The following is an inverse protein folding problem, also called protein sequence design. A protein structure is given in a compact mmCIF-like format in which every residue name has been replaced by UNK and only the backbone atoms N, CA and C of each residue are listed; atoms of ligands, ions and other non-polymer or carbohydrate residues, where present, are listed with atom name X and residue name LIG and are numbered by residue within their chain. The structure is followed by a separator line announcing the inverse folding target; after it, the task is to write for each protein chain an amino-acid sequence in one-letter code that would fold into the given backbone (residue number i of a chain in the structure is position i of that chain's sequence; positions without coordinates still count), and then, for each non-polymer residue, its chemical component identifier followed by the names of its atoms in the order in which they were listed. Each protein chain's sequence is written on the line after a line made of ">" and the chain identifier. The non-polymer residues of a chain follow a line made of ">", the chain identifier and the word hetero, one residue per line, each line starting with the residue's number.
data_IF_041350319229
#
_entry.id   IF_041350319229
#
_cell.length_a   1.000
_cell.length_b   1.000
_cell.length_c   1.000
_cell.angle_alpha   90.00
_cell.angle_beta   90.00
_cell.angle_gamma   90.00
#
_symmetry.space_group_name_H-M   'P 1'
#
loop_
_entity.id
_entity.type
_entity.pdbx_description
1 polymer ?
#
# COMPACT_ATOMS: atom_id res chain seq x y z
N UNK A 1 28.96 16.21 69.97
CA UNK A 1 29.72 16.70 68.80
C UNK A 1 29.80 15.68 67.74
N UNK A 2 29.38 14.64 67.62
CA UNK A 2 29.06 13.76 66.88
C UNK A 2 28.11 13.92 65.75
N UNK A 3 26.90 14.48 66.21
CA UNK A 3 25.74 14.80 65.62
C UNK A 3 25.87 15.90 64.79
N UNK A 4 26.96 17.03 64.62
CA UNK A 4 27.55 17.85 64.24
C UNK A 4 27.97 17.50 63.29
N UNK A 5 28.99 16.63 63.08
CA UNK A 5 30.04 15.93 62.31
C UNK A 5 28.77 15.19 61.37
N UNK A 6 28.14 14.54 61.86
CA UNK A 6 27.29 13.58 60.91
C UNK A 6 26.44 14.61 59.38
N UNK A 7 25.74 15.69 60.61
CA UNK A 7 25.55 16.86 59.95
C UNK A 7 26.52 18.05 58.79
N UNK A 8 27.44 17.73 59.06
CA UNK A 8 28.65 18.64 58.13
C UNK A 8 29.11 17.52 56.98
N UNK A 9 28.93 16.41 57.17
CA UNK A 9 29.34 15.24 56.40
C UNK A 9 28.31 15.00 55.33
N UNK A 10 27.15 14.98 55.64
CA UNK A 10 26.14 14.61 55.29
C UNK A 10 25.92 15.92 54.17
N UNK A 11 26.02 17.16 54.55
CA UNK A 11 25.92 18.47 53.98
C UNK A 11 27.11 18.75 52.93
N UNK A 12 28.36 18.07 53.07
CA UNK A 12 29.47 18.17 52.21
C UNK A 12 29.16 17.30 50.91
N UNK A 13 28.27 16.15 51.27
CA UNK A 13 28.40 14.85 50.46
C UNK A 13 27.42 15.29 49.39
N UNK A 14 25.80 15.79 49.92
CA UNK A 14 25.26 16.70 49.21
C UNK A 14 25.58 17.88 48.26
N UNK A 15 26.49 18.77 49.04
CA UNK A 15 27.21 19.87 48.16
C UNK A 15 27.98 18.92 46.80
N UNK A 16 28.60 18.34 47.11
CA UNK A 16 29.39 17.25 45.85
C UNK A 16 28.71 16.50 45.21
N UNK A 17 27.59 15.90 45.20
CA UNK A 17 26.68 15.44 44.30
C UNK A 17 25.73 16.45 44.04
N UNK A 18 25.62 17.52 44.35
CA UNK A 18 24.69 18.64 43.48
C UNK A 18 25.53 19.32 42.25
N UNK A 19 26.56 19.67 43.03
CA UNK A 19 27.84 20.39 41.82
C UNK A 19 27.76 19.22 40.52
N UNK A 20 28.23 18.04 41.29
CA UNK A 20 28.41 17.28 40.27
C UNK A 20 26.78 16.81 38.87
N UNK A 21 26.06 16.61 39.87
CA UNK A 21 24.63 16.76 38.72
C UNK A 21 24.49 18.29 38.15
N UNK A 22 25.10 19.29 38.27
CA UNK A 22 24.53 20.47 37.76
C UNK A 22 25.71 20.75 36.75
N UNK A 23 26.68 20.04 36.71
CA UNK A 23 28.00 20.27 36.20
C UNK A 23 27.38 19.11 34.84
N UNK A 24 26.53 18.00 35.47
CA UNK A 24 26.59 17.15 34.33
C UNK A 24 24.94 17.91 33.52
N UNK A 25 24.64 18.57 34.31
CA UNK A 25 23.13 19.27 33.88
C UNK A 25 23.31 19.65 32.46
N UNK A 26 24.61 20.34 33.04
CA UNK A 26 25.13 21.81 31.64
C UNK A 26 25.86 21.23 30.85
N UNK A 27 26.71 20.28 31.02
CA UNK A 27 27.31 19.45 29.93
C UNK A 27 26.62 18.75 28.99
N UNK A 28 25.73 17.84 29.46
CA UNK A 28 24.86 17.23 28.43
C UNK A 28 23.70 17.60 28.23
N UNK A 29 23.36 19.42 28.42
CA UNK A 29 22.20 19.79 28.24
C UNK A 29 22.11 19.96 26.52
N UNK A 30 21.44 19.58 26.17
CA UNK A 30 21.17 19.85 23.80
C UNK A 30 19.87 20.97 23.83
N UNK A 31 20.66 21.81 23.22
CA UNK A 31 20.05 22.49 22.86
C UNK A 31 19.25 22.20 21.85
N UNK A 32 17.50 22.37 22.29
CA UNK A 32 16.59 22.01 21.60
C UNK A 32 16.26 23.16 20.42
N UNK A 33 16.45 22.75 19.17
CA UNK A 33 15.93 23.74 17.97
C UNK A 33 14.52 24.10 18.39
N UNK A 34 14.38 25.45 18.36
CA UNK A 34 12.66 25.88 18.48
C UNK A 34 11.75 25.35 17.46
N UNK A 35 12.24 25.06 15.82
CA UNK A 35 11.74 24.46 14.69
C UNK A 35 11.42 22.98 15.22
N UNK A 36 12.34 22.25 16.34
CA UNK A 36 11.63 20.73 16.72
C UNK A 36 10.20 21.29 17.16
N UNK A 37 10.22 22.00 17.83
CA UNK A 37 9.06 22.14 19.24
C UNK A 37 7.89 22.67 18.29
N UNK A 38 8.20 23.28 17.32
CA UNK A 38 7.11 23.85 16.46
C UNK A 38 6.78 22.77 15.41
N UNK A 39 7.69 21.72 14.61
CA UNK A 39 7.37 20.78 14.29
C UNK A 39 6.31 19.52 15.01
N UNK A 40 6.79 19.44 16.27
CA UNK A 40 6.50 18.25 17.00
C UNK A 40 4.73 18.61 17.30
N UNK A 41 4.61 20.36 17.57
CA UNK A 41 3.26 20.58 18.29
C UNK A 41 2.16 20.29 16.44
N UNK A 42 2.49 20.51 15.49
CA UNK A 42 1.86 20.11 14.34
C UNK A 42 2.02 18.96 14.05
N UNK A 43 2.68 17.79 14.48
CA UNK A 43 2.44 16.31 13.95
C UNK A 43 1.30 15.62 14.83
N UNK A 44 0.85 14.21 14.14
CA UNK A 44 -0.48 14.13 14.67
C UNK A 44 0.06 13.32 16.23
N UNK A 45 0.86 13.32 16.61
CA UNK A 45 1.23 13.42 17.95
C UNK A 45 1.19 11.18 18.10
N UNK A 46 1.08 10.63 16.93
CA UNK A 46 0.60 9.17 17.11
C UNK A 46 1.64 7.96 17.66
N UNK A 47 3.15 8.85 17.61
CA UNK A 47 4.26 7.95 18.43
C UNK A 47 4.36 6.68 17.51
N UNK A 48 3.73 6.86 15.98
CA UNK A 48 3.36 5.45 15.69
C UNK A 48 4.58 4.55 15.32
N UNK A 49 5.70 5.32 14.78
CA UNK A 49 7.15 4.53 14.42
C UNK A 49 7.04 4.32 12.37
N UNK A 50 5.97 4.64 12.16
CA UNK A 50 6.02 4.22 10.74
C UNK A 50 6.44 5.36 9.60
N UNK A 51 6.90 6.33 10.37
CA UNK A 51 8.14 6.81 9.43
C UNK A 51 9.69 6.35 9.11
N UNK A 52 9.56 6.05 10.07
CA UNK A 52 11.15 5.08 10.52
C UNK A 52 11.85 5.64 11.44
N UNK A 53 11.54 6.50 12.24
CA UNK A 53 11.53 7.52 13.24
C UNK A 53 11.42 7.02 14.98
N UNK A 54 11.96 7.13 15.83
CA UNK A 54 11.21 6.87 17.27
C UNK A 54 10.30 8.02 17.87
N UNK A 55 9.00 7.54 17.37
CA UNK A 55 8.02 8.69 17.98
C UNK A 55 8.09 10.12 17.36
N UNK A 56 7.34 11.15 17.73
CA UNK A 56 7.03 12.03 17.05
C UNK A 56 7.96 13.20 16.83
N UNK A 57 9.11 13.10 18.47
CA UNK A 57 9.78 13.69 18.82
C UNK A 57 11.09 13.45 17.46
N UNK A 58 11.19 12.05 17.13
CA UNK A 58 12.14 11.83 16.97
C UNK A 58 12.14 11.87 15.21
N UNK A 59 11.33 12.14 14.26
CA UNK A 59 11.01 12.61 13.10
C UNK A 59 10.76 14.10 13.29
N UNK A 60 10.43 14.74 14.23
CA UNK A 60 10.36 16.00 14.50
C UNK A 60 12.14 16.87 14.73
N UNK A 61 12.84 16.17 15.02
CA UNK A 61 14.75 16.31 15.15
C UNK A 61 15.12 15.66 14.10
N UNK A 62 14.67 14.82 13.67
CA UNK A 62 15.07 14.43 11.98
C UNK A 62 14.86 15.29 10.55
N UNK A 63 13.99 15.94 10.91
CA UNK A 63 13.35 16.90 10.02
C UNK A 63 14.34 18.09 9.97
N UNK A 64 14.86 18.54 11.34
CA UNK A 64 15.51 19.67 11.67
C UNK A 64 16.83 19.81 11.52
N UNK A 65 17.35 18.79 11.44
CA UNK A 65 18.53 18.31 11.10
C UNK A 65 18.88 17.96 9.85
N UNK A 66 18.29 18.00 8.71
CA UNK A 66 17.87 17.41 6.97
C UNK A 66 18.26 16.15 7.14
N UNK A 67 18.04 15.19 7.99
CA UNK A 67 17.96 13.13 7.80
C UNK A 67 16.30 12.92 7.33
N UNK A 68 15.27 13.36 7.66
CA UNK A 68 14.18 13.63 7.02
C UNK A 68 13.57 14.23 5.98
N UNK A 69 12.86 13.74 4.87
CA UNK A 69 11.91 15.06 4.44
C UNK A 69 11.00 15.53 5.00
N UNK A 70 10.68 16.73 4.59
CA UNK A 70 9.52 17.93 5.57
C UNK A 70 7.78 16.72 5.38
N UNK A 71 7.70 15.51 4.18
CA UNK A 71 6.76 15.15 3.97
C UNK A 71 6.99 13.35 5.14
N UNK A 72 7.98 13.46 5.63
CA UNK A 72 8.16 11.81 6.82
C UNK A 72 7.08 11.51 7.09
N UNK A 73 6.26 12.24 7.62
CA UNK A 73 4.92 11.96 8.29
C UNK A 73 4.02 10.81 7.24
N UNK A 74 3.71 9.72 7.45
CA UNK A 74 2.47 9.49 6.21
C UNK A 74 1.40 9.30 7.30
N UNK A 75 1.39 9.12 8.43
CA UNK A 75 -0.39 9.79 9.49
C UNK A 75 -0.73 11.20 8.85
N UNK A 76 0.49 12.13 8.97
CA UNK A 76 0.20 13.38 8.76
C UNK A 76 -0.06 13.88 7.45
N UNK A 77 -0.09 13.01 6.08
CA UNK A 77 -0.04 13.20 5.00
C UNK A 77 -0.05 14.90 4.54
N UNK A 78 -0.30 15.66 3.27
CA UNK A 78 -0.14 16.50 2.48
C UNK A 78 -0.26 17.96 3.53
N UNK A 79 -1.78 17.91 4.43
CA UNK A 79 -1.92 18.33 4.93
C UNK A 79 -0.57 19.31 6.16
N UNK A 80 -0.01 18.15 7.21
CA UNK A 80 1.31 18.09 7.86
C UNK A 80 2.23 18.58 7.20
N UNK A 81 2.18 18.04 6.09
CA UNK A 81 3.54 17.99 5.20
C UNK A 81 3.69 19.97 4.83
N UNK A 82 2.67 20.18 4.39
CA UNK A 82 2.55 21.80 4.16
C UNK A 82 3.07 22.69 5.76
N UNK A 83 2.67 22.70 6.40
CA UNK A 83 2.97 23.45 7.78
C UNK A 83 3.97 22.91 8.40
N UNK A 84 4.91 21.87 8.15
CA UNK A 84 6.06 21.58 8.60
C UNK A 84 7.18 22.00 7.34
N UNK A 85 7.22 22.30 6.22
CA UNK A 85 7.35 22.94 5.16
C UNK A 85 7.52 24.60 4.86
N UNK A 86 6.52 24.85 5.92
CA UNK A 86 6.30 26.25 6.67
C UNK A 86 7.39 26.64 7.59
N UNK A 87 7.59 25.83 8.10
CA UNK A 87 8.54 26.23 9.44
C UNK A 87 10.05 26.04 9.21
N UNK A 88 10.12 24.71 8.09
CA UNK A 88 11.33 24.52 7.37
C UNK A 88 11.98 25.40 6.71
N UNK A 89 10.93 26.69 6.03
CA UNK A 89 11.06 27.22 4.83
C UNK A 89 11.24 26.64 3.64
N UNK A 90 10.73 24.72 3.19
CA UNK A 90 11.05 24.90 2.16
C UNK A 90 9.64 24.34 1.69
N UNK A 91 9.27 23.88 0.37
CA UNK A 91 8.38 23.11 -0.54
C UNK A 91 8.13 22.14 -0.13
N UNK A 92 6.91 21.26 0.42
CA UNK A 92 6.40 20.35 0.49
C UNK A 92 5.90 19.53 -0.72
N UNK A 93 7.36 18.41 -1.26
CA UNK A 93 6.24 17.55 -1.82
C UNK A 93 5.31 16.65 -1.71
N UNK A 94 4.42 16.79 -1.85
CA UNK A 94 3.14 15.89 -1.75
C UNK A 94 3.15 14.64 -2.69
N UNK A 95 3.68 13.60 -1.70
CA UNK A 95 3.83 12.09 -2.80
C UNK A 95 2.04 12.03 -2.34
N UNK A 96 1.84 10.64 -3.48
CA UNK A 96 0.70 10.02 -3.27
C UNK A 96 0.10 9.00 -1.97
N UNK A 97 -0.78 9.04 -1.92
CA UNK A 97 -1.43 8.92 -0.73
C UNK A 97 -1.53 7.15 -0.84
N UNK A 98 -0.72 6.49 0.63
CA UNK A 98 -0.41 5.10 0.18
C UNK A 98 -1.03 4.32 1.28
N UNK A 99 -1.44 3.15 1.20
CA UNK A 99 -2.60 2.34 2.03
C UNK A 99 -1.58 1.06 2.36
N UNK A 100 -2.43 -0.14 3.25
CA UNK A 100 -2.00 -1.24 3.50
C UNK A 100 -2.91 -2.18 2.57
N UNK A 101 -2.19 -3.03 1.83
CA UNK A 101 -2.86 -4.02 1.10
C UNK A 101 -2.80 -5.36 1.54
N UNK A 102 -3.56 -6.23 1.86
CA UNK A 102 -3.41 -8.18 2.50
C UNK A 102 -3.41 -8.60 1.16
N UNK A 103 -2.12 -8.92 1.11
CA UNK A 103 -1.82 -10.32 -0.22
C UNK A 103 -2.04 -11.32 0.04
N UNK A 104 -3.38 -11.80 0.19
CA UNK A 104 -4.25 -13.12 0.27
C UNK A 104 -5.58 -13.22 0.01
N UNK A 105 -6.23 -13.84 -0.52
CA UNK A 105 -7.29 -14.53 -1.11
C UNK A 105 -7.54 -15.51 -0.91
N UNK A 106 -7.00 -16.49 -0.11
CA UNK A 106 -7.47 -18.03 0.73
C UNK A 106 -8.02 -17.59 1.87
N UNK A 107 -9.62 -17.22 1.32
CA UNK A 107 -10.47 -17.35 2.58
C UNK A 107 -10.72 -18.94 3.24
N UNK A 108 -11.53 -18.71 4.17
CA UNK A 108 -12.27 -20.16 4.56
C UNK A 108 -12.80 -20.92 3.96
N UNK A 109 -13.34 -20.80 2.91
CA UNK A 109 -13.98 -21.92 1.53
C UNK A 109 -12.99 -22.09 0.61
N UNK A 110 -11.95 -21.40 0.30
CA UNK A 110 -10.59 -21.62 -0.58
C UNK A 110 -9.91 -22.17 -0.48
N UNK A 111 -8.97 -21.79 0.95
CA UNK A 111 -7.48 -22.85 1.69
C UNK A 111 -8.11 -23.68 2.57
N UNK A 112 -7.44 -24.87 2.67
CA UNK A 112 -7.55 -25.52 3.31
C UNK A 112 -7.04 -25.58 4.56
N UNK A 113 -7.27 -26.18 5.42
CA UNK A 113 -6.71 -25.97 7.42
C UNK A 113 -5.67 -27.72 7.17
N UNK A 114 -5.26 -27.71 7.87
CA UNK A 114 -4.20 -28.87 7.88
C UNK A 114 -4.84 -29.57 9.70
N UNK A 115 -5.08 -28.79 10.17
CA UNK A 115 -5.57 -28.82 11.92
C UNK A 115 -6.71 -27.49 12.11
N UNK A 116 -7.34 -27.92 13.31
CA UNK A 116 -8.02 -27.09 14.30
C UNK A 116 -7.25 -26.42 14.94
N UNK A 117 -7.05 -25.11 15.12
CA UNK A 117 -6.47 -24.52 16.18
C UNK A 117 -7.55 -24.21 16.95
N UNK A 118 -6.63 -24.38 17.96
CA UNK A 118 -7.44 -24.15 19.85
C UNK A 118 -6.49 -23.57 20.67
N UNK A 119 -6.42 -22.46 20.68
CA UNK A 119 -5.62 -21.34 21.52
C UNK A 119 -6.14 -20.13 21.61
N UNK A 120 -4.95 -18.98 21.79
CA UNK A 120 -4.97 -17.80 21.74
C UNK A 120 -5.49 -17.19 20.44
N UNK A 121 -6.20 -16.56 20.58
CA UNK A 121 -6.81 -15.83 18.77
C UNK A 121 -5.54 -14.75 18.75
N UNK A 122 -4.22 -15.08 18.43
CA UNK A 122 -3.13 -14.55 17.64
C UNK A 122 -2.35 -15.01 16.64
N UNK A 123 -2.07 -14.46 15.43
CA UNK A 123 -1.39 -14.72 14.44
C UNK A 123 0.24 -15.78 14.92
N UNK A 124 0.99 -14.93 15.63
CA UNK A 124 2.18 -15.29 16.13
C UNK A 124 2.48 -16.35 17.08
N UNK A 125 1.19 -16.57 18.06
CA UNK A 125 1.28 -17.25 18.91
C UNK A 125 0.81 -18.61 17.67
N UNK A 126 0.03 -18.80 17.07
CA UNK A 126 -0.47 -19.65 16.22
C UNK A 126 0.78 -19.95 15.17
N UNK A 127 1.57 -19.36 14.61
CA UNK A 127 2.72 -19.53 13.62
C UNK A 127 3.43 -20.42 14.43
N UNK A 128 3.71 -20.31 16.10
CA UNK A 128 4.73 -20.84 16.63
C UNK A 128 4.15 -22.85 16.47
N UNK A 129 3.02 -22.90 15.97
CA UNK A 129 2.31 -24.49 16.02
C UNK A 129 2.84 -24.77 14.23
N UNK A 130 3.42 -25.13 14.37
CA UNK A 130 3.78 -25.96 12.87
C UNK A 130 3.50 -24.58 11.45
N UNK A 131 3.91 -23.62 11.85
CA UNK A 131 3.52 -22.25 10.79
C UNK A 131 1.72 -21.95 11.00
N UNK A 132 1.04 -22.60 11.86
CA UNK A 132 -0.27 -21.98 11.54
C UNK A 132 -1.13 -23.29 10.78
N UNK A 133 -2.38 -23.08 11.36
CA UNK A 133 -3.58 -23.56 11.14
C UNK A 133 -3.51 -24.00 9.72
N UNK A 134 -3.47 -22.79 8.50
CA UNK A 134 -3.42 -22.72 7.44
C UNK A 134 -2.65 -23.74 6.58
N UNK A 135 -3.17 -24.46 5.74
CA UNK A 135 -2.62 -25.98 4.82
C UNK A 135 -1.65 -24.70 3.48
N UNK A 136 -1.92 -23.48 3.65
CA UNK A 136 -0.89 -22.59 3.01
C UNK A 136 0.06 -22.42 3.77
N UNK A 137 0.98 -22.11 3.69
CA UNK A 137 2.64 -21.66 4.85
C UNK A 137 2.38 -20.40 4.28
N UNK A 138 2.34 -19.68 3.59
CA UNK A 138 1.99 -17.94 3.34
C UNK A 138 0.82 -17.83 3.82
N UNK A 139 -0.11 -18.15 4.10
CA UNK A 139 -1.83 -17.76 3.71
C UNK A 139 -2.14 -16.32 5.18
N UNK A 140 -2.58 -15.55 5.06
CA UNK A 140 -3.47 -14.99 6.15
C UNK A 140 -4.17 -15.99 7.38
N UNK A 141 -4.02 -16.19 8.27
CA UNK A 141 -4.03 -17.29 9.81
C UNK A 141 -6.07 -16.33 10.01
N UNK A 142 -6.26 -16.09 9.88
CA UNK A 142 -7.41 -14.69 10.45
C UNK A 142 -7.37 -14.24 11.54
N UNK A 143 -6.52 -14.52 12.14
CA UNK A 143 -6.11 -14.55 13.94
C UNK A 143 -6.44 -13.07 14.35
N UNK A 144 -6.33 -11.67 13.25
CA UNK A 144 -6.71 -10.45 14.09
C UNK A 144 -5.80 -9.74 14.68
N UNK A 145 -4.33 -10.62 14.88
CA UNK A 145 -3.30 -9.71 15.33
C UNK A 145 -2.66 -8.49 14.64
N UNK A 146 -3.29 -8.26 13.67
CA UNK A 146 -3.38 -6.83 12.63
C UNK A 146 -4.35 -5.98 12.94
N UNK A 147 -5.40 -6.52 13.20
CA UNK A 147 -6.59 -5.58 13.85
C UNK A 147 -6.31 -4.89 15.28
N UNK A 148 -5.26 -5.79 15.90
CA UNK A 148 -5.71 -5.81 17.39
C UNK A 148 -4.45 -4.27 17.49
N UNK A 149 -3.59 -4.25 16.67
CA UNK A 149 -2.41 -2.98 16.65
C UNK A 149 -2.76 -2.28 15.71
N UNK A 150 -4.01 -2.11 15.31
CA UNK A 150 -4.60 -0.54 14.29
C UNK A 150 -5.36 0.35 15.10
N UNK A 151 -4.89 1.00 15.80
CA UNK A 151 -5.07 2.20 16.18
C UNK A 151 -6.51 2.99 15.43
N UNK A 152 -6.14 2.83 14.22
CA UNK A 152 -7.18 3.84 13.13
C UNK A 152 -8.30 2.78 12.89
N UNK A 153 -8.47 1.61 13.63
CA UNK A 153 -10.07 0.80 13.02
C UNK A 153 -10.10 0.48 11.20
N UNK A 154 -8.78 0.40 10.67
CA UNK A 154 -8.84 0.65 9.53
C UNK A 154 -8.24 -1.38 8.67
N UNK A 155 -8.49 -1.92 10.05
CA UNK A 155 -8.23 -3.63 9.79
C UNK A 155 -9.67 -4.75 10.34
N UNK A 156 -10.25 -5.42 9.45
CA UNK A 156 -11.12 -6.28 10.10
C UNK A 156 -10.41 -7.48 9.21
N UNK A 157 -11.24 -8.53 10.24
CA UNK A 157 -11.17 -10.27 9.57
C UNK A 157 -12.41 -10.13 8.83
N UNK A 158 -12.71 -10.86 7.58
CA UNK A 158 -13.28 -10.98 7.02
C UNK A 158 -13.26 -12.40 6.23
N UNK A 159 -14.24 -13.52 6.40
CA UNK A 159 -14.02 -14.84 5.76
C UNK A 159 -12.55 -15.89 6.41
N UNK A 160 -11.82 -15.27 7.27
CA UNK A 160 -10.51 -15.72 7.45
C UNK A 160 -9.23 -14.89 7.13
N UNK A 161 -9.53 -13.63 6.47
CA UNK A 161 -8.73 -13.21 6.30
C UNK A 161 -8.88 -11.87 6.24
N UNK A 162 -7.51 -10.85 6.46
CA UNK A 162 -8.02 -9.57 6.81
C UNK A 162 -8.16 -8.91 5.37
N UNK A 163 -8.82 -7.66 6.05
CA UNK A 163 -9.13 -6.84 4.96
C UNK A 163 -8.95 -5.24 5.63
N UNK A 164 -8.81 -4.31 4.41
CA UNK A 164 -8.01 -2.70 4.60
C UNK A 164 -9.00 -2.08 4.84
N UNK A 165 -9.45 -1.61 5.34
CA UNK A 165 -10.71 -0.05 4.70
C UNK A 165 -9.39 1.30 4.76
N UNK A 166 -9.72 1.32 3.57
CA UNK A 166 -8.36 2.48 2.69
C UNK A 166 -8.61 3.78 3.27
N UNK A 167 -10.09 4.02 3.67
CA UNK A 167 -10.20 5.29 3.87
C UNK A 167 -9.72 5.63 5.30
N UNK A 168 -9.87 4.93 6.43
CA UNK A 168 -9.30 4.66 7.22
C UNK A 168 -8.02 4.37 7.78
N UNK A 169 -7.25 4.07 6.61
CA UNK A 169 -5.56 3.34 7.13
C UNK A 169 -4.88 4.70 6.30
N UNK A 170 -3.98 5.08 7.90
CA UNK A 170 -3.25 6.20 7.82
C UNK A 170 -1.72 5.60 7.23
N UNK A 171 -1.72 4.29 6.63
CA UNK A 171 -0.07 3.92 6.40
C UNK A 171 0.98 4.06 7.68
N UNK A 172 0.61 3.36 8.66
CA UNK A 172 1.33 3.78 9.71
C UNK A 172 2.11 2.60 10.36
N UNK A 173 2.52 1.77 9.15
CA UNK A 173 3.29 0.56 9.08
C UNK A 173 2.78 -0.59 10.37
N UNK A 174 2.55 -0.44 11.38
CA UNK A 174 2.24 -1.48 13.03
C UNK A 174 1.89 -2.56 12.10
N UNK A 175 0.84 -2.74 11.12
CA UNK A 175 0.20 -4.01 10.87
C UNK A 175 1.08 -4.87 10.14
N UNK A 176 1.54 -4.01 9.02
CA UNK A 176 3.16 -4.65 8.57
C UNK A 176 4.15 -5.26 8.80
N UNK A 177 4.65 -4.66 10.31
CA UNK A 177 5.54 -5.14 11.32
C UNK A 177 5.42 -6.57 11.64
N UNK A 178 3.74 -6.46 12.39
CA UNK A 178 3.12 -7.43 13.30
C UNK A 178 2.95 -8.84 12.47
N UNK A 179 2.90 -8.70 11.18
CA UNK A 179 2.26 -9.66 10.51
C UNK A 179 2.88 -10.85 10.42
N UNK A 180 2.99 -11.87 11.09
CA UNK A 180 3.96 -13.10 10.97
C UNK A 180 4.44 -14.32 9.63
N UNK A 181 3.77 -13.19 8.75
CA UNK A 181 3.26 -14.30 7.53
C UNK A 181 4.15 -13.44 6.26
N UNK A 182 4.21 -11.45 7.05
CA UNK A 182 4.43 -10.75 5.56
C UNK A 182 3.67 -10.50 4.60
N UNK A 183 2.35 -10.73 5.10
CA UNK A 183 1.55 -10.67 4.17
C UNK A 183 0.88 -8.94 3.67
N UNK A 184 0.88 -7.95 4.64
CA UNK A 184 0.63 -6.88 4.40
C UNK A 184 1.36 -6.03 3.67
N UNK A 185 1.29 -5.44 2.44
CA UNK A 185 2.16 -4.87 1.75
C UNK A 185 1.34 -3.16 1.85
N UNK A 186 2.29 -2.22 1.03
CA UNK A 186 2.29 -1.00 0.65
C UNK A 186 1.57 -0.93 -0.45
N UNK A 187 0.68 -0.11 -1.02
CA UNK A 187 -0.07 0.20 -2.56
C UNK A 187 -0.47 1.46 -2.20
N UNK A 188 -0.31 2.24 -3.34
CA UNK A 188 -0.76 3.53 -3.53
C UNK A 188 -2.42 3.58 -3.57
N UNK A 189 -3.19 4.58 -3.05
CA UNK A 189 -4.79 4.05 -2.86
C UNK A 189 -5.09 4.18 -4.23
N UNK A 190 -4.82 5.47 -4.93
CA UNK A 190 -5.69 4.93 -6.56
C UNK A 190 -5.07 3.95 -7.83
N UNK A 191 -4.34 2.94 -6.67
CA UNK A 191 -4.27 1.70 -7.45
C UNK A 191 -5.04 0.58 -6.99
N UNK A 192 -6.30 0.32 -8.10
CA UNK A 192 -7.12 -0.94 -8.07
C UNK A 192 -6.91 -2.13 -8.79
N UNK A 193 -6.02 -1.98 -8.81
CA UNK A 193 -5.24 -3.45 -9.51
C UNK A 193 -3.98 -3.94 -8.58
N UNK A 194 -4.38 -5.00 -8.22
CA UNK A 194 -3.56 -5.36 -7.17
C UNK A 194 -3.37 -6.75 -6.87
N UNK A 195 -2.37 -7.47 -6.92
CA UNK A 195 -1.97 -8.72 -6.23
C UNK A 195 -2.42 -9.67 -4.88
N UNK A 196 -3.21 -10.47 -4.80
CA UNK A 196 -4.02 -10.75 -3.53
C UNK A 196 -2.96 -12.39 -3.22
N UNK A 197 -2.12 -12.73 -3.45
CA UNK A 197 -1.55 -13.48 -2.64
C UNK A 197 -0.04 -13.51 -2.80
N UNK A 198 0.74 -14.20 -1.80
CA UNK A 198 1.84 -14.38 -1.34
C UNK A 198 2.57 -15.62 -1.94
N UNK A 199 1.87 -16.81 -1.90
CA UNK A 199 2.62 -18.35 -2.13
C UNK A 199 3.79 -17.93 -3.33
N UNK A 200 4.69 -18.92 -2.89
CA UNK A 200 5.67 -18.86 -3.71
C UNK A 200 6.06 -20.40 -4.24
N UNK A 201 4.96 -21.17 -3.53
CA UNK A 201 4.53 -22.78 -4.22
C UNK A 201 4.52 -23.26 -5.29
N UNK A 202 4.87 -24.18 -5.66
CA UNK A 202 4.83 -24.36 -7.36
C UNK A 202 2.99 -24.59 -7.62
N UNK A 203 2.89 -23.69 -8.58
CA UNK A 203 1.24 -24.27 -8.99
C UNK A 203 0.52 -25.62 -9.03
N UNK A 204 0.99 -26.41 -8.45
CA UNK A 204 0.01 -27.72 -8.35
C UNK A 204 0.03 -27.66 -6.91
N UNK A 205 1.30 -27.67 -5.78
CA UNK A 205 0.95 -27.57 -4.56
C UNK A 205 0.06 -26.43 -3.84
N UNK A 206 0.06 -25.24 -5.01
CA UNK A 206 -1.09 -23.97 -4.36
C UNK A 206 -2.37 -24.75 -4.77
N UNK A 207 -2.69 -25.20 -5.91
CA UNK A 207 -3.87 -26.08 -6.15
C UNK A 207 -4.49 -26.93 -5.02
N UNK A 208 -3.63 -27.71 -4.73
CA UNK A 208 -3.67 -28.90 -3.41
C UNK A 208 -4.31 -28.32 -1.81
N UNK A 209 -3.46 -26.86 -1.69
CA UNK A 209 -3.60 -26.13 -0.59
C UNK A 209 -4.81 -25.10 -0.78
N UNK A 210 -4.77 -24.25 -1.87
CA UNK A 210 -5.82 -23.30 -2.21
C UNK A 210 -5.94 -22.85 -3.39
N UNK A 211 -8.07 -23.11 -3.51
CA UNK A 211 -8.23 -23.17 -4.41
C UNK A 211 -8.44 -21.66 -5.47
N UNK A 212 -7.93 -20.80 -4.72
CA UNK A 212 -7.80 -18.95 -5.35
C UNK A 212 -6.32 -18.67 -5.13
N UNK A 213 -5.42 -19.25 -5.40
CA UNK A 213 -3.33 -19.07 -5.36
C UNK A 213 -3.19 -18.48 -6.80
N UNK A 214 -2.47 -17.81 -6.59
CA UNK A 214 -1.42 -17.75 -7.74
C UNK A 214 -0.47 -19.17 -8.04
N UNK A 215 -0.62 -19.40 -9.24
CA UNK A 215 0.08 -20.38 -10.19
C UNK A 215 0.77 -20.69 -10.44
N UNK A 216 1.48 -19.09 -10.84
CA UNK A 216 2.54 -18.11 -11.94
C UNK A 216 2.36 -19.25 -13.24
N UNK A 217 1.21 -19.23 -14.21
CA UNK A 217 1.30 -19.38 -15.42
C UNK A 217 1.58 -18.31 -16.26
N UNK A 218 2.36 -17.22 -15.99
CA UNK A 218 2.70 -15.92 -16.79
C UNK A 218 1.71 -15.84 -17.60
N UNK A 219 0.45 -15.67 -17.63
CA UNK A 219 -0.63 -15.13 -18.27
C UNK A 219 -0.69 -13.66 -18.45
N UNK A 220 -0.22 -13.14 -16.71
CA UNK A 220 -0.96 -11.93 -16.70
C UNK A 220 0.80 -10.92 -17.19
N UNK A 221 1.57 -11.48 -17.11
CA UNK A 221 2.80 -11.04 -17.51
C UNK A 221 2.98 -10.82 -19.06
N UNK A 222 2.67 -11.72 -19.68
CA UNK A 222 2.39 -11.82 -21.46
C UNK A 222 1.24 -10.69 -21.82
N UNK A 223 0.14 -10.64 -20.90
CA UNK A 223 -0.77 -9.99 -21.31
C UNK A 223 -0.46 -8.21 -21.28
N UNK A 224 0.22 -7.90 -20.20
CA UNK A 224 0.49 -6.47 -19.37
C UNK A 224 1.66 -5.66 -21.19
N UNK A 225 0.55 -4.63 -21.67
CA UNK A 225 0.75 -3.58 -22.84
C UNK A 225 2.41 -3.02 -22.17
N UNK A 226 2.44 -2.88 -20.48
CA UNK A 226 3.73 -1.78 -20.25
C UNK A 226 4.63 -2.73 -19.63
N UNK A 227 5.01 -3.74 -19.47
CA UNK A 227 5.87 -4.10 -18.58
C UNK A 227 5.43 -4.26 -17.23
N UNK A 228 4.29 -3.79 -16.68
CA UNK A 228 4.18 -3.72 -14.83
C UNK A 228 4.28 -4.86 -14.30
N UNK A 229 3.89 -6.25 -15.01
CA UNK A 229 3.30 -7.42 -14.19
C UNK A 229 5.06 -8.22 -14.40
N UNK A 230 5.29 -9.03 -13.57
CA UNK A 230 6.55 -9.95 -13.39
C UNK A 230 6.17 -10.92 -12.72
N UNK A 231 6.35 -12.37 -13.21
CA UNK A 231 6.09 -13.13 -12.22
C UNK A 231 7.40 -14.59 -12.10
N UNK A 232 7.61 -14.13 -10.80
CA UNK A 232 8.71 -14.53 -10.26
C UNK A 232 8.63 -15.40 -9.19
N UNK A 233 9.55 -16.77 -8.73
CA UNK A 233 9.11 -17.92 -7.84
C UNK A 233 7.47 -17.90 -7.75
N UNK A 234 6.79 -18.29 -9.26
CA UNK A 234 5.81 -18.75 -9.47
C UNK A 234 4.74 -17.63 -8.54
N UNK A 235 5.35 -16.40 -8.23
CA UNK A 235 4.23 -15.15 -7.70
C UNK A 235 4.31 -14.30 -8.38
N UNK A 236 3.11 -13.63 -9.19
CA UNK A 236 2.99 -12.42 -10.10
C UNK A 236 3.21 -11.96 -8.40
N UNK A 237 4.04 -9.98 -9.78
CA UNK A 237 4.28 -8.61 -8.60
C UNK A 237 4.07 -7.81 -9.51
N UNK A 238 3.55 -6.48 -9.37
CA UNK A 238 3.17 -5.66 -9.84
C UNK A 238 3.91 -4.26 -9.70
N UNK A 239 4.79 -3.76 -10.65
CA UNK A 239 5.48 -2.44 -10.38
C UNK A 239 4.64 -1.43 -10.46
N UNK A 240 3.86 -0.65 -9.51
CA UNK A 240 2.52 0.24 -9.61
C UNK A 240 3.51 1.28 -10.22
N UNK A 241 4.66 2.02 -10.12
CA UNK A 241 5.16 3.04 -11.33
C UNK A 241 4.97 3.11 -12.96
N UNK A 242 5.05 1.81 -12.93
CA UNK A 242 4.51 1.24 -14.63
C UNK A 242 3.35 0.85 -15.37
N UNK A 243 2.23 0.75 -14.08
CA UNK A 243 1.30 0.04 -14.21
C UNK A 243 -0.09 1.45 -14.47
N UNK A 244 -0.50 1.10 -15.48
CA UNK A 244 -1.36 2.26 -16.29
C UNK A 244 -2.61 1.84 -15.87
N UNK A 245 -3.18 0.71 -15.32
CA UNK A 245 -4.32 0.14 -14.31
C UNK A 245 -5.62 -0.06 -15.54
N UNK A 246 -5.09 -0.80 -16.85
CA UNK A 246 -5.62 -1.27 -17.97
C UNK A 246 -6.80 -2.88 -17.50
N UNK A 247 -6.11 -3.16 -16.21
CA UNK A 247 -6.92 -4.43 -15.71
C UNK A 247 -7.14 -5.59 -16.40
N UNK A 248 -6.58 -5.95 -17.34
CA UNK A 248 -6.52 -6.42 -18.37
C UNK A 248 -5.58 -8.28 -17.74
N UNK A 249 -4.75 -7.96 -16.78
CA UNK A 249 -4.06 -8.69 -16.06
C UNK A 249 -5.31 -9.68 -15.14
N UNK A 250 -6.02 -8.96 -14.86
CA UNK A 250 -7.17 -9.42 -13.93
C UNK A 250 -8.00 -10.65 -14.25
N UNK A 251 -8.14 -9.51 -15.71
CA UNK A 251 -9.35 -10.20 -16.80
C UNK A 251 -8.88 -11.91 -17.28
N UNK A 252 -7.69 -11.89 -17.67
CA UNK A 252 -6.53 -13.28 -18.16
C UNK A 252 -6.23 -13.99 -17.29
N UNK A 253 -6.68 -13.75 -15.85
CA UNK A 253 -6.19 -14.58 -14.39
C UNK A 253 -7.39 -15.59 -14.27
N UNK A 254 -7.04 -16.61 -14.32
CA UNK A 254 -7.53 -18.29 -14.29
C UNK A 254 -8.37 -17.85 -13.34
N UNK A 255 -7.11 -17.44 -11.86
CA UNK A 255 -7.08 -17.90 -10.59
C UNK A 255 -8.06 -16.91 -10.02
N UNK A 256 -8.26 -15.78 -10.50
CA UNK A 256 -8.65 -14.42 -10.21
C UNK A 256 -8.37 -13.52 -8.91
N UNK A 257 -6.42 -13.54 -8.72
CA UNK A 257 -5.90 -13.86 -7.44
C UNK A 257 -5.27 -12.11 -8.07
N UNK A 258 -5.66 -11.51 -8.99
CA UNK A 258 -5.32 -10.29 -9.23
C UNK A 258 -6.77 -9.53 -9.30
N UNK A 259 -6.89 -8.52 -8.28
CA UNK A 259 -8.10 -7.89 -7.86
C UNK A 259 -8.21 -6.39 -8.55
N UNK A 260 -9.84 -6.31 -9.40
CA UNK A 260 -9.43 -5.23 -9.71
C UNK A 260 -11.20 -4.88 -10.30
N UNK A 261 -11.73 -4.16 -10.60
CA UNK A 261 -13.16 -4.06 -10.46
C UNK A 261 -13.25 -4.15 -12.67
N UNK A 262 -13.81 -4.62 -12.88
CA UNK A 262 -14.18 -5.36 -14.48
C UNK A 262 -14.76 -4.58 -14.81
N UNK A 263 -16.08 -4.32 -14.30
CA UNK A 263 -17.54 -3.78 -14.24
C UNK A 263 -17.42 -2.62 -15.49
N UNK A 264 -16.79 -1.87 -15.38
CA UNK A 264 -16.13 -0.57 -16.20
C UNK A 264 -15.29 -0.56 -17.56
N UNK A 265 -15.28 -2.34 -17.73
CA UNK A 265 -14.40 -2.51 -19.16
C UNK A 265 -15.22 -2.45 -20.25
N UNK A 266 -16.31 -1.63 -20.66
CA UNK A 266 -17.34 -1.58 -21.89
C UNK A 266 -15.93 -0.83 -23.01
N UNK A 267 -16.26 -1.62 -23.93
CA UNK A 267 -15.91 -1.32 -25.35
C UNK A 267 -16.16 0.37 -25.52
N UNK A 268 -15.14 0.78 -26.39
CA UNK A 268 -15.51 2.18 -26.90
C UNK A 268 -15.65 2.47 -27.90
N UNK A 269 -16.14 3.30 -28.56
CA UNK A 269 -16.65 3.74 -29.96
C UNK A 269 -16.42 5.11 -30.19
N UNK A 270 -16.10 5.64 -31.33
CA UNK A 270 -15.90 6.89 -31.91
C UNK A 270 -16.40 7.75 -32.45
N UNK A 271 -16.65 8.77 -31.81
CA UNK A 271 -18.07 9.53 -32.70
C UNK A 271 -17.38 10.18 -33.78
N UNK A 272 -17.61 10.38 -35.15
CA UNK A 272 -16.75 10.81 -36.14
C UNK A 272 -17.47 12.57 -35.85
N UNK A 273 -18.54 13.03 -35.80
CA UNK A 273 -18.76 14.64 -35.82
C UNK A 273 -17.84 15.14 -35.17
N UNK A 274 -17.21 14.11 -34.18
CA UNK A 274 -16.18 15.25 -33.49
C UNK A 274 -14.79 14.91 -33.29
N UNK A 275 -14.74 13.78 -33.79
CA UNK A 275 -12.73 13.03 -34.24
C UNK A 275 -12.30 14.31 -35.35
N UNK A 276 -10.93 14.62 -34.69
CA UNK A 276 -10.45 15.72 -35.23
C UNK A 276 -9.82 14.88 -36.24
N UNK A 277 -8.98 13.49 -36.21
CA UNK A 277 -8.37 12.85 -36.61
C UNK A 277 -6.73 13.38 -36.33
N UNK A 278 -6.45 13.45 -35.12
CA UNK A 278 -5.11 13.64 -34.44
C UNK A 278 -4.43 12.53 -33.77
N UNK A 279 -4.56 11.55 -33.93
CA UNK A 279 -3.72 10.07 -34.26
C UNK A 279 -3.63 9.85 -32.03
N UNK A 280 -3.93 10.81 -31.36
CA UNK A 280 -3.37 10.50 -30.17
C UNK A 280 -3.98 9.16 -29.14
N UNK A 281 -5.54 8.87 -30.07
CA UNK A 281 -5.88 7.69 -29.47
C UNK A 281 -5.46 6.55 -30.46
N UNK A 282 -4.70 6.32 -31.05
CA UNK A 282 -3.91 5.11 -31.52
C UNK A 282 -2.93 5.00 -31.36
N UNK A 283 -2.15 5.84 -31.44
CA UNK A 283 -0.90 5.68 -30.30
C UNK A 283 -0.65 5.51 -29.28
N UNK A 284 -1.67 5.82 -28.33
CA UNK A 284 -2.00 5.06 -26.83
C UNK A 284 -2.80 3.69 -26.57
N UNK A 285 -3.11 3.24 -27.61
CA UNK A 285 -3.91 1.93 -28.01
C UNK A 285 -2.79 1.11 -27.69
N UNK A 286 -2.70 0.29 -26.14
CA UNK A 286 -1.27 -0.74 -26.46
C UNK A 286 -1.87 -2.12 -27.22
N UNK A 287 -3.28 -2.35 -27.83
CA UNK A 287 -3.99 -3.52 -28.10
C UNK A 287 -4.36 -2.86 -29.68
N UNK A 288 -4.01 -1.67 -30.06
CA UNK A 288 -3.81 -2.03 -31.58
C UNK A 288 -5.41 -2.02 -32.29
N UNK A 289 -6.27 -1.14 -31.54
CA UNK A 289 -7.43 -1.61 -31.44
C UNK A 289 -8.74 -0.21 -32.11
N UNK A 290 -7.74 0.83 -32.28
CA UNK A 290 -8.00 1.76 -33.13
C UNK A 290 -7.37 2.15 -34.69
N UNK A 291 -8.09 2.14 -35.37
CA UNK A 291 -7.73 2.23 -36.94
C UNK A 291 -8.23 3.68 -37.57
N UNK A 292 -7.27 4.39 -38.84
CA UNK A 292 -7.80 5.91 -39.22
C UNK A 292 -6.41 6.77 -39.41
N UNK A 293 -6.70 7.15 -39.94
CA UNK A 293 -5.35 8.70 -40.63
C UNK A 293 -5.35 9.44 -39.81
N UNK A 294 -4.01 10.57 -40.33
CA UNK A 294 -4.12 11.90 -39.56
C UNK A 294 -5.42 12.62 -40.22
N UNK A 295 -5.97 13.92 -39.63
CA UNK A 295 -7.28 14.31 -40.19
C UNK A 295 -8.49 13.71 -40.35
N UNK A 296 -8.54 12.24 -40.63
CA UNK A 296 -9.74 11.71 -40.40
C UNK A 296 -10.34 10.59 -38.91
N UNK A 297 -11.89 10.76 -39.18
CA UNK A 297 -12.29 9.94 -38.09
C UNK A 297 -11.78 8.70 -38.40
N UNK A 298 -11.03 8.70 -37.01
CA UNK A 298 -10.79 7.38 -36.51
C UNK A 298 -11.97 5.96 -36.21
N UNK A 299 -11.84 4.59 -36.31
CA UNK A 299 -12.96 3.98 -36.02
C UNK A 299 -11.90 2.66 -34.68
N UNK A 300 -12.55 2.00 -34.30
CA UNK A 300 -12.50 0.88 -32.83
C UNK A 300 -12.75 0.10 -33.40
N UNK A 301 -11.83 -1.02 -33.69
CA UNK A 301 -12.01 -2.30 -33.28
C UNK A 301 -12.48 -2.89 -32.48
N UNK A 302 -13.59 -3.32 -32.05
CA UNK A 302 -14.20 -4.03 -30.84
C UNK A 302 -13.78 -5.21 -30.84
N UNK A 303 -13.15 -6.47 -31.55
CA UNK A 303 -12.60 -7.32 -31.51
C UNK A 303 -10.98 -7.20 -30.70
N UNK A 304 -10.16 -5.82 -30.80
CA UNK A 304 -8.92 -6.06 -30.37
C UNK A 304 -9.06 -5.17 -28.64
N UNK A 305 -10.29 -4.28 -28.60
CA UNK A 305 -10.41 -3.49 -28.40
C UNK A 305 -10.98 -4.24 -26.50
N UNK A 306 -9.96 -4.02 -25.18
CA UNK A 306 -9.82 -4.66 -24.32
C UNK A 306 -10.50 -3.57 -23.07
N UNK A 307 -11.49 -2.56 -23.60
CA UNK A 307 -12.31 -1.89 -22.81
C UNK A 307 -11.09 -0.59 -21.84
N UNK A 308 -9.85 -1.02 -21.62
CA UNK A 308 -9.08 -0.51 -20.87
C UNK A 308 -8.94 1.68 -20.57
N UNK A 309 -9.78 2.09 -21.78
CA UNK A 309 -10.18 3.52 -21.79
C UNK A 309 -8.89 4.37 -21.74
N UNK A 310 -7.51 4.04 -21.89
CA UNK A 310 -6.14 4.68 -22.11
C UNK A 310 -6.72 5.78 -23.54
N UNK A 311 -7.08 5.49 -24.06
CA UNK A 311 -7.74 6.49 -25.44
C UNK A 311 -8.53 7.38 -24.88
N UNK A 312 -9.43 7.42 -23.87
CA UNK A 312 -10.99 8.21 -23.70
C UNK A 312 -9.72 9.95 -23.04
N UNK A 313 -8.82 8.77 -21.91
CA UNK A 313 -7.97 10.26 -20.73
C UNK A 313 -6.95 10.92 -22.43
N UNK A 314 -6.86 10.20 -23.40
CA UNK A 314 -6.00 11.03 -24.08
C UNK A 314 -6.80 12.01 -24.91
N UNK A 315 -7.86 11.71 -25.40
CA UNK A 315 -8.84 12.63 -26.41
C UNK A 315 -9.32 13.64 -25.96
N UNK A 316 -8.41 14.79 -26.37
CA UNK A 316 -8.74 16.37 -26.00
C UNK A 316 -10.06 16.56 -26.61
N UNK A 317 -10.71 16.03 -27.51
CA UNK A 317 -12.23 16.77 -28.13
C UNK A 317 -13.15 16.06 -27.36
N UNK A 318 -13.03 14.80 -26.64
CA UNK A 318 -14.27 13.49 -26.00
C UNK A 318 -15.01 13.18 -27.03
N UNK A 319 -14.68 12.51 -28.27
CA UNK A 319 -15.08 12.21 -29.01
C UNK A 319 -15.64 10.47 -28.59
N UNK A 320 -14.56 9.80 -27.82
CA UNK A 320 -14.67 8.34 -27.22
C UNK A 320 -16.10 8.74 -26.39
N UNK A 321 -16.74 7.46 -26.48
CA UNK A 321 -17.88 7.05 -25.73
C UNK A 321 -17.76 5.58 -25.49
N UNK A 322 -18.28 5.42 -24.21
CA UNK A 322 -18.69 3.61 -24.29
C UNK A 322 -19.58 3.16 -24.92
N UNK A 323 -19.36 1.92 -25.62
CA UNK A 323 -20.95 1.31 -26.22
C UNK A 323 -21.90 1.04 -25.16
N UNK A 324 -22.57 1.02 -25.74
CA UNK A 324 -23.71 0.47 -24.52
C UNK A 324 -24.07 -1.19 -24.96
N UNK A 325 -24.54 -1.93 -23.23
CA UNK A 325 -24.46 -3.15 -23.80
C UNK A 325 -25.36 -3.81 -24.35
N UNK A 326 -26.35 -3.49 -25.13
CA UNK A 326 -26.90 -3.94 -26.09
C UNK A 326 -26.32 -4.04 -27.47
N UNK A 327 -25.28 -3.63 -27.87
CA UNK A 327 -24.43 -4.02 -28.93
C UNK A 327 -23.22 -5.18 -28.83
N UNK A 328 -22.66 -4.75 -27.29
CA UNK A 328 -21.70 -6.09 -27.24
C UNK A 328 -22.58 -7.51 -27.46
N UNK A 329 -23.83 -7.39 -27.15
CA UNK A 329 -24.56 -9.19 -27.33
C UNK A 329 -24.99 -8.71 -28.69
N UNK A 330 -24.49 -7.92 -29.78
CA UNK A 330 -24.92 -8.45 -31.18
C UNK A 330 -23.75 -8.96 -32.16
N UNK A 331 -22.23 -8.41 -31.65
CA UNK A 331 -20.91 -9.00 -31.92
C UNK A 331 -20.52 -9.98 -31.20
N UNK A 332 -21.50 -10.90 -30.09
CA UNK A 332 -21.44 -12.40 -29.16
C UNK A 332 -22.07 -13.31 -30.05
N UNK A 333 -23.32 -13.46 -31.13
CA UNK A 333 -23.39 -14.04 -31.99
C UNK A 333 -23.33 -14.48 -33.21
#
# INVERSE_FOLDING_TARGET
>A
MEILKAVILLGIMGLIFGAVLAFAAQKFAVEVDEREAKILEVLPGANCGGCGYPGCGGVAAAIVKGEAPVNACPVGGAAVAAKVGEIMGVAAETGEKQVAHVMCKGTCSSAANKYEYQGITDCRAAVALIGGPKSCSFGCLGLGTCVSVCAFGALSIVDGVAVVDEDKCVLCGKCIDTCPKGLIQKKPAKQEVVVECSSKDKGKDVKDKCSAGCIGCKKCEKSCPVGAITVENNLATIDYSKCVGCKVCADVCPKKVIKADLSDRRKVSIDESKCIGCTACARTCPFGAIEGEKKQPHKVDLEKCKGCHLCMKKCKKDAIKLVDSKEESKLAN
#
